data_IF_049770707848
#
_entry.id   IF_049770707848
#
_cell.length_a   1.000
_cell.length_b   1.000
_cell.length_c   1.000
_cell.angle_alpha   90.00
_cell.angle_beta   90.00
_cell.angle_gamma   90.00
#
_symmetry.space_group_name_H-M   'P 1'
#
loop_
_entity.id
_entity.type
_entity.pdbx_description
1 polymer ?
#
# COMPACT_ATOMS: atom_id res chain seq x y z
N UNK A 1 -8.39 1.70 43.23
CA UNK A 1 -6.98 1.69 42.33
C UNK A 1 -7.59 0.80 41.23
N UNK A 2 -7.23 1.20 39.98
CA UNK A 2 -7.30 0.09 38.50
C UNK A 2 -6.00 0.79 37.66
N UNK A 3 -5.11 -0.38 37.53
CA UNK A 3 -3.96 -0.23 36.59
C UNK A 3 -4.74 -0.51 34.93
N UNK A 4 -4.61 1.00 34.10
CA UNK A 4 -5.04 1.03 33.09
C UNK A 4 -4.25 0.59 32.02
N UNK A 5 -3.53 -0.79 32.06
CA UNK A 5 -2.45 -1.65 31.01
C UNK A 5 -2.26 -0.74 29.68
N UNK A 6 -1.49 0.01 29.85
CA UNK A 6 -1.24 0.45 27.82
C UNK A 6 -0.73 -0.79 27.43
N UNK A 7 -1.88 -1.41 26.60
CA UNK A 7 -1.15 -2.36 25.52
C UNK A 7 -0.16 -1.85 24.59
N UNK A 8 1.09 -2.35 24.48
CA UNK A 8 1.72 -1.71 23.46
C UNK A 8 2.27 -2.64 22.39
N UNK A 9 1.25 -2.67 21.27
CA UNK A 9 1.94 -3.76 20.24
C UNK A 9 3.17 -3.74 19.40
N UNK A 10 3.64 -4.80 20.03
CA UNK A 10 5.05 -4.99 19.42
C UNK A 10 5.25 -4.56 18.13
N UNK A 11 5.89 -4.09 16.48
CA UNK A 11 5.72 -4.23 15.89
C UNK A 11 6.85 -4.99 15.25
N UNK A 12 7.07 -5.19 14.04
CA UNK A 12 7.98 -6.12 13.69
C UNK A 12 9.71 -5.15 13.98
N UNK A 13 10.93 -5.98 14.35
CA UNK A 13 12.04 -4.96 14.75
C UNK A 13 12.83 -4.66 12.97
N UNK A 14 12.73 -3.51 13.60
CA UNK A 14 13.14 -2.29 12.88
C UNK A 14 14.35 -2.32 11.83
N UNK A 15 13.92 -3.03 11.37
CA UNK A 15 15.52 -3.42 9.83
C UNK A 15 16.47 -2.18 9.62
N UNK A 16 17.61 -2.56 10.24
CA UNK A 16 19.35 -1.49 10.33
C UNK A 16 18.97 -0.58 8.97
N UNK A 17 18.85 0.64 9.56
CA UNK A 17 18.84 1.94 8.71
C UNK A 17 19.92 1.98 7.73
N UNK A 18 21.31 1.54 7.81
CA UNK A 18 22.14 1.51 7.14
C UNK A 18 21.59 0.25 5.65
N UNK A 19 21.15 -0.62 6.02
CA UNK A 19 20.62 -1.74 5.02
C UNK A 19 18.98 -0.58 4.56
N UNK A 20 18.45 -0.62 4.54
CA UNK A 20 17.22 0.15 4.53
C UNK A 20 17.42 0.93 3.19
N UNK A 21 19.12 2.06 3.90
CA UNK A 21 19.89 3.15 2.86
C UNK A 21 20.18 2.44 1.87
N UNK A 22 21.14 1.18 2.15
CA UNK A 22 21.92 0.23 0.92
C UNK A 22 20.77 -0.15 -0.37
N UNK A 23 19.49 -0.38 0.39
CA UNK A 23 18.59 -1.33 -0.61
C UNK A 23 17.82 0.40 -1.56
N UNK A 24 17.75 1.57 -0.72
CA UNK A 24 17.23 2.51 -1.68
C UNK A 24 18.12 2.68 -2.56
N UNK A 25 19.87 3.20 -2.40
CA UNK A 25 20.63 3.29 -3.10
C UNK A 25 20.76 2.48 -4.33
N UNK A 26 20.63 0.96 -4.32
CA UNK A 26 20.65 0.13 -5.62
C UNK A 26 19.47 0.10 -6.23
N UNK A 27 18.42 0.22 -5.55
CA UNK A 27 16.72 1.01 -6.51
C UNK A 27 17.13 2.21 -7.01
N UNK A 28 17.52 3.43 -6.54
CA UNK A 28 17.53 4.25 -7.15
C UNK A 28 18.86 4.48 -8.39
N UNK A 29 19.58 3.42 -8.02
CA UNK A 29 21.23 3.14 -8.98
C UNK A 29 20.45 2.37 -10.11
N UNK A 30 19.17 1.58 -10.01
CA UNK A 30 18.45 0.14 -11.21
C UNK A 30 17.83 1.54 -11.80
N UNK A 31 17.42 2.34 -11.70
CA UNK A 31 16.48 3.03 -12.97
C UNK A 31 17.35 3.52 -14.28
N UNK A 32 16.99 3.05 -15.31
CA UNK A 32 17.73 3.14 -16.73
C UNK A 32 16.90 4.66 -16.99
N UNK A 33 17.45 5.79 -17.15
CA UNK A 33 16.94 6.75 -18.03
C UNK A 33 16.32 7.11 -19.45
N UNK A 34 16.94 5.70 -20.25
CA UNK A 34 16.59 5.44 -21.66
C UNK A 34 15.46 4.09 -21.79
N UNK A 35 14.86 3.66 -20.62
CA UNK A 35 13.51 2.64 -20.74
C UNK A 35 12.55 3.68 -20.17
N UNK A 36 11.70 2.51 -19.98
CA UNK A 36 10.18 3.28 -19.39
C UNK A 36 9.94 3.45 -18.12
N UNK A 37 10.10 4.38 -17.61
CA UNK A 37 9.69 4.58 -16.08
C UNK A 37 8.64 3.35 -15.43
N UNK A 38 9.25 2.51 -14.04
CA UNK A 38 8.25 1.90 -13.55
C UNK A 38 8.04 2.21 -11.69
N UNK A 39 6.26 2.46 -12.16
CA UNK A 39 5.50 3.12 -10.94
C UNK A 39 6.22 2.51 -9.32
N UNK A 40 6.28 0.96 -9.67
CA UNK A 40 6.09 0.22 -8.37
C UNK A 40 7.90 0.74 -8.03
N UNK A 41 9.08 1.10 -8.70
CA UNK A 41 10.26 1.67 -8.32
C UNK A 41 9.52 2.93 -7.49
N UNK A 42 9.18 4.33 -7.92
CA UNK A 42 8.78 5.46 -7.40
C UNK A 42 7.81 4.96 -6.41
N UNK A 43 6.88 4.18 -6.10
CA UNK A 43 6.20 3.62 -5.34
C UNK A 43 6.95 3.32 -3.68
N UNK A 44 8.03 2.54 -4.17
CA UNK A 44 8.63 1.96 -3.65
C UNK A 44 9.95 2.89 -2.72
N UNK A 45 10.24 4.03 -3.32
CA UNK A 45 11.32 5.05 -2.67
C UNK A 45 10.45 5.75 -2.07
N UNK A 46 9.09 5.97 -2.66
CA UNK A 46 8.20 7.01 -1.44
C UNK A 46 8.15 6.42 -0.11
N UNK A 47 7.92 5.02 -0.51
CA UNK A 47 6.86 4.26 1.64
C UNK A 47 8.21 3.44 1.34
N UNK A 48 9.70 3.87 1.63
CA UNK A 48 10.74 3.49 1.94
C UNK A 48 11.45 4.89 2.96
N UNK A 49 10.68 6.17 2.08
CA UNK A 49 11.48 7.65 2.72
C UNK A 49 12.73 7.97 1.70
N UNK A 50 12.71 7.73 0.72
CA UNK A 50 13.67 8.25 -0.10
C UNK A 50 13.91 9.24 -0.35
N UNK A 51 14.83 10.42 -1.23
CA UNK A 51 14.89 11.63 -1.79
C UNK A 51 13.91 11.85 -2.53
N UNK A 52 12.84 12.68 -1.99
CA UNK A 52 12.14 12.89 -3.10
C UNK A 52 12.55 14.39 -3.58
N UNK A 53 13.38 14.82 -3.68
CA UNK A 53 14.07 16.44 -4.28
C UNK A 53 15.32 15.42 -4.80
N UNK A 54 15.14 14.37 -5.11
CA UNK A 54 16.39 13.90 -5.83
C UNK A 54 16.18 13.84 -7.72
N UNK A 55 16.57 13.68 -8.35
CA UNK A 55 17.38 13.75 -9.78
C UNK A 55 16.16 12.22 -10.13
N UNK A 56 16.34 11.38 -9.43
CA UNK A 56 16.00 9.99 -10.41
C UNK A 56 14.46 10.28 -9.96
N UNK A 57 13.99 10.83 -8.82
CA UNK A 57 12.59 10.55 -8.60
C UNK A 57 11.80 11.92 -9.52
N UNK A 58 12.54 13.04 -8.93
CA UNK A 58 11.86 13.63 -9.83
C UNK A 58 11.61 13.66 -11.86
N UNK A 59 12.68 12.52 -12.22
CA UNK A 59 12.50 11.98 -13.46
C UNK A 59 11.54 10.67 -13.58
N UNK A 60 11.78 9.99 -12.71
CA UNK A 60 10.30 9.22 -12.82
C UNK A 60 8.96 9.13 -12.38
N UNK A 61 8.86 10.53 -11.52
CA UNK A 61 7.74 11.46 -11.32
C UNK A 61 6.92 12.16 -12.62
N UNK A 62 7.80 12.94 -13.63
CA UNK A 62 7.44 13.15 -14.78
C UNK A 62 7.27 12.33 -16.11
N UNK A 63 8.07 11.09 -15.86
CA UNK A 63 7.85 10.12 -17.11
C UNK A 63 6.47 9.42 -16.87
N UNK A 64 6.26 8.95 -15.31
CA UNK A 64 5.31 8.65 -15.37
C UNK A 64 4.09 9.10 -15.52
N UNK A 65 4.45 10.03 -15.69
CA UNK A 65 2.52 11.72 -15.76
C UNK A 65 2.39 11.77 -17.40
N UNK A 66 3.85 11.56 -18.04
CA UNK A 66 3.68 11.24 -19.30
C UNK A 66 3.07 10.69 -19.85
N UNK A 67 3.58 9.02 -19.28
CA UNK A 67 3.04 7.84 -20.05
C UNK A 67 1.52 7.70 -19.75
N UNK A 68 1.43 7.90 -18.53
CA UNK A 68 0.15 7.49 -18.34
C UNK A 68 -0.96 8.67 -19.38
N UNK A 69 -0.30 9.64 -19.68
CA UNK A 69 -1.54 10.64 -20.32
C UNK A 69 -1.14 9.99 -21.88
N UNK A 70 0.02 9.35 -22.14
CA UNK A 70 0.29 8.98 -23.75
C UNK A 70 -0.25 7.80 -23.71
N UNK A 71 -0.64 6.78 -22.76
CA UNK A 71 -1.03 4.84 -23.18
C UNK A 71 -2.55 4.50 -22.46
N UNK A 72 -2.17 5.08 -21.11
CA UNK A 72 -3.15 4.68 -20.07
C UNK A 72 -4.55 4.26 -20.60
N UNK A 73 -5.00 5.36 -21.86
CA UNK A 73 -6.54 4.81 -22.15
C UNK A 73 -6.38 3.44 -23.25
N UNK A 74 -5.35 3.42 -23.77
CA UNK A 74 -5.00 2.39 -25.36
C UNK A 74 -4.21 1.16 -24.53
N UNK A 75 -3.22 1.56 -24.68
CA UNK A 75 -1.55 0.04 -24.29
C UNK A 75 -1.89 -0.06 -22.94
N UNK A 76 -2.09 0.09 -22.18
CA UNK A 76 -2.23 0.66 -20.48
C UNK A 76 -3.54 -1.14 -20.13
N UNK A 77 -2.74 -1.99 -19.15
CA UNK A 77 -3.73 -2.72 -18.58
C UNK A 77 -4.19 -2.16 -17.30
N UNK A 78 -5.35 -2.69 -16.65
CA UNK A 78 -5.69 -2.08 -15.38
C UNK A 78 -4.68 -2.18 -14.31
N UNK A 79 -4.06 -2.99 -14.09
CA UNK A 79 -3.14 -2.81 -13.40
C UNK A 79 -2.10 -2.10 -12.71
N UNK A 80 -1.45 -2.03 -14.57
CA UNK A 80 -0.44 -0.72 -15.16
C UNK A 80 -1.09 0.33 -14.67
N UNK A 81 -2.18 0.89 -15.10
CA UNK A 81 -2.94 2.02 -14.22
C UNK A 81 -2.80 2.21 -12.83
N UNK A 82 -2.87 1.17 -11.93
CA UNK A 82 -3.56 1.20 -10.80
C UNK A 82 -2.24 1.63 -10.83
N UNK A 83 -0.91 0.71 -10.85
CA UNK A 83 0.18 1.17 -10.19
C UNK A 83 0.64 3.18 -10.92
N UNK A 84 0.60 3.25 -11.93
CA UNK A 84 0.48 4.53 -12.16
C UNK A 84 -0.02 5.63 -11.16
N UNK A 85 -1.52 5.35 -10.36
CA UNK A 85 -2.44 5.75 -9.14
C UNK A 85 -1.57 5.65 -8.25
N UNK A 86 -0.95 4.37 -7.61
CA UNK A 86 -0.38 4.47 -6.12
C UNK A 86 1.17 5.38 -6.40
N UNK A 87 1.71 5.23 -7.48
CA UNK A 87 2.87 6.02 -7.55
C UNK A 87 2.59 7.62 -7.76
N UNK A 88 1.66 7.99 -8.21
CA UNK A 88 0.91 9.27 -7.95
C UNK A 88 0.54 9.74 -6.35
N UNK A 89 0.20 8.92 -5.78
CA UNK A 89 -0.96 9.30 -4.49
C UNK A 89 0.42 9.05 -3.69
N UNK A 90 1.64 8.36 -3.90
CA UNK A 90 2.60 8.02 -3.14
C UNK A 90 3.19 9.57 -3.06
N UNK A 91 3.13 9.87 -4.28
CA UNK A 91 4.45 11.28 -4.38
C UNK A 91 3.27 12.58 -4.28
N UNK A 92 2.59 12.34 -3.70
CA UNK A 92 1.25 13.40 -3.05
C UNK A 92 0.85 14.06 -4.25
N UNK A 93 0.63 13.73 -5.47
CA UNK A 93 -0.13 13.97 -7.07
C UNK A 93 -1.71 13.86 -6.91
N UNK A 94 -2.35 14.50 -7.68
CA UNK A 94 -3.74 14.27 -7.71
C UNK A 94 -3.63 13.38 -8.70
N UNK A 95 -4.16 12.06 -8.99
CA UNK A 95 -4.99 11.06 -10.38
C UNK A 95 -5.65 11.42 -10.84
N UNK A 96 -7.04 12.25 -10.18
CA UNK A 96 -7.96 13.02 -10.88
C UNK A 96 -7.34 14.09 -12.06
N UNK A 97 -6.02 14.61 -11.64
CA UNK A 97 -5.46 15.91 -12.76
C UNK A 97 -4.48 15.60 -13.23
N UNK A 98 -3.81 14.69 -13.58
CA UNK A 98 -2.54 14.58 -14.12
C UNK A 98 -2.52 15.14 -15.27
N UNK A 99 -1.65 16.01 -15.12
CA UNK A 99 -1.19 17.69 -16.49
C UNK A 99 0.31 16.78 -16.89
N UNK A 100 0.53 16.54 -18.05
CA UNK A 100 1.83 16.54 -18.72
C UNK A 100 1.02 16.41 -20.20
N UNK A 101 2.17 16.45 -21.10
CA UNK A 101 2.21 16.74 -22.51
C UNK A 101 1.01 17.66 -22.90
N UNK A 102 0.73 18.67 -22.34
CA UNK A 102 -0.11 19.30 -22.89
C UNK A 102 -1.67 19.65 -22.55
N UNK A 103 -1.33 18.38 -21.86
CA UNK A 103 -3.03 17.58 -21.83
C UNK A 103 -3.08 17.43 -20.25
N UNK A 104 -4.56 17.19 -19.96
CA UNK A 104 -4.72 16.67 -18.41
C UNK A 104 -5.76 15.46 -18.34
N UNK A 105 -5.40 14.43 -17.87
CA UNK A 105 -5.92 12.97 -17.84
C UNK A 105 -6.52 12.79 -16.64
N UNK A 106 -7.75 12.39 -16.20
CA UNK A 106 -8.28 11.86 -15.23
C UNK A 106 -8.00 10.33 -15.03
N UNK A 107 -7.04 10.02 -14.14
CA UNK A 107 -6.28 8.09 -14.24
C UNK A 107 -7.36 7.76 -13.83
N UNK A 108 -7.85 8.57 -12.35
CA UNK A 108 -9.28 7.64 -11.64
C UNK A 108 -10.37 7.33 -12.48
N UNK A 109 -10.90 7.71 -13.26
CA UNK A 109 -11.80 7.35 -14.48
C UNK A 109 -11.37 6.26 -15.40
N UNK A 110 -10.21 6.69 -16.27
CA UNK A 110 -9.62 5.69 -16.52
C UNK A 110 -9.09 4.15 -15.85
N UNK A 111 -8.94 4.41 -14.74
CA UNK A 111 -9.10 2.94 -13.73
C UNK A 111 -10.31 2.32 -13.65
N UNK A 112 -11.43 3.34 -13.79
CA UNK A 112 -12.85 2.58 -12.99
C UNK A 112 -13.25 1.87 -14.18
N UNK A 113 -13.06 2.45 -15.31
CA UNK A 113 -13.58 1.98 -16.45
C UNK A 113 -12.66 0.75 -17.05
N UNK A 114 -11.19 0.52 -17.02
CA UNK A 114 -10.79 -0.39 -16.71
C UNK A 114 -11.10 -1.93 -15.65
N UNK A 115 -11.27 -1.59 -14.59
CA UNK A 115 -11.52 -2.29 -13.53
C UNK A 115 -13.36 -2.52 -13.71
N UNK A 116 -14.14 -2.15 -14.52
CA UNK A 116 -15.37 -2.56 -15.28
C UNK A 116 -15.17 -3.27 -16.10
N UNK A 117 -14.70 -3.14 -16.96
CA UNK A 117 -14.27 -4.55 -18.45
C UNK A 117 -13.40 -5.72 -17.84
N UNK A 118 -12.76 -5.55 -16.43
CA UNK A 118 -11.89 -6.66 -15.96
C UNK A 118 -13.23 -7.62 -15.16
N UNK A 119 -13.72 -6.40 -14.69
CA UNK A 119 -14.96 -7.07 -13.71
C UNK A 119 -16.03 -8.14 -14.79
N UNK A 120 -16.62 -7.13 -15.75
CA UNK A 120 -17.24 -7.98 -16.86
C UNK A 120 -16.50 -9.42 -17.24
N UNK A 121 -15.60 -9.44 -17.33
CA UNK A 121 -14.83 -10.65 -17.90
C UNK A 121 -15.02 -11.61 -16.71
N UNK A 122 -14.70 -10.70 -15.67
CA UNK A 122 -14.93 -12.38 -14.75
C UNK A 122 -16.29 -12.63 -14.00
N UNK A 123 -16.74 -11.72 -14.05
CA UNK A 123 -18.50 -12.27 -13.90
C UNK A 123 -18.82 -13.41 -14.94
N UNK A 124 -18.58 -13.06 -16.29
CA UNK A 124 -18.82 -13.84 -17.91
C UNK A 124 -18.27 -15.31 -17.23
N UNK A 125 -17.03 -15.54 -17.21
CA UNK A 125 -16.00 -16.51 -17.75
C UNK A 125 -15.56 -16.93 -16.60
N UNK A 126 -15.13 -16.18 -15.10
CA UNK A 126 -14.82 -17.06 -13.98
C UNK A 126 -13.45 -15.89 -13.76
N UNK A 127 -13.34 -15.81 -14.71
CA UNK A 127 -11.27 -14.93 -14.98
C UNK A 127 -11.69 -13.66 -15.21
N UNK A 128 -10.33 -12.81 -14.45
CA UNK A 128 -10.41 -11.43 -15.35
C UNK A 128 -9.90 -11.51 -16.63
N UNK A 129 -9.93 -10.24 -17.88
CA UNK A 129 -9.03 -10.05 -18.72
C UNK A 129 -7.44 -10.09 -18.52
N UNK A 130 -6.89 -9.92 -16.96
CA UNK A 130 -5.77 -9.87 -17.18
C UNK A 130 -5.62 -10.99 -15.75
N UNK A 131 -5.16 -10.48 -14.68
CA UNK A 131 -5.62 -11.33 -13.27
C UNK A 131 -6.15 -11.10 -12.21
N UNK A 132 -6.40 -11.63 -11.31
CA UNK A 132 -6.81 -11.23 -9.63
C UNK A 132 -5.46 -10.27 -9.01
N UNK A 133 -4.31 -10.54 -9.10
CA UNK A 133 -3.36 -9.50 -8.65
C UNK A 133 -3.46 -8.21 -9.22
N UNK A 134 -3.89 -8.14 -10.57
CA UNK A 134 -4.14 -6.74 -11.41
C UNK A 134 -5.43 -6.51 -10.62
N UNK A 135 -6.75 -6.92 -10.31
CA UNK A 135 -7.98 -6.46 -9.67
C UNK A 135 -7.77 -6.07 -8.48
N UNK A 136 -7.10 -6.95 -7.77
CA UNK A 136 -6.05 -6.90 -6.54
C UNK A 136 -5.94 -5.05 -6.25
N UNK A 137 -4.77 -4.65 -7.31
CA UNK A 137 -4.23 -3.57 -7.35
C UNK A 137 -4.68 -2.54 -7.61
N UNK A 138 -6.34 -2.82 -8.44
CA UNK A 138 -7.01 -2.11 -8.91
C UNK A 138 -8.07 -1.27 -7.41
N UNK A 139 -8.20 -2.42 -7.06
CA UNK A 139 -9.25 -2.18 -5.95
C UNK A 139 -8.75 -1.55 -4.93
N UNK A 140 -6.97 -1.71 -4.79
CA UNK A 140 -6.65 -0.95 -3.60
C UNK A 140 -6.43 0.47 -4.65
N UNK A 141 -5.83 0.85 -5.82
CA UNK A 141 -5.68 1.91 -6.38
C UNK A 141 -6.87 3.16 -5.67
N UNK A 142 -7.97 2.37 -6.11
CA UNK A 142 -9.09 2.63 -6.27
C UNK A 142 -9.39 3.07 -4.77
N UNK A 143 -9.73 2.22 -4.20
CA UNK A 143 -9.90 2.76 -2.54
C UNK A 143 -9.06 3.58 -1.70
N UNK A 144 -7.32 3.91 -2.06
CA UNK A 144 -7.04 5.04 -1.52
C UNK A 144 -6.59 6.36 -2.25
N UNK A 145 -7.30 5.90 -3.69
CA UNK A 145 -7.86 7.08 -4.17
C UNK A 145 -9.26 7.95 -3.71
N UNK A 146 -9.95 7.55 -2.88
CA UNK A 146 -11.84 7.47 -2.25
C UNK A 146 -12.93 7.41 -3.17
N UNK A 147 -12.56 6.10 -4.20
CA UNK A 147 -13.09 5.96 -5.28
C UNK A 147 -14.46 5.19 -5.10
N UNK A 148 -15.64 5.40 -5.26
CA UNK A 148 -16.90 4.51 -4.96
C UNK A 148 -16.57 3.01 -5.73
N UNK A 149 -15.50 3.08 -7.60
CA UNK A 149 -15.39 1.51 -7.83
C UNK A 149 -15.09 0.62 -6.95
N UNK A 150 -14.61 0.54 -6.01
CA UNK A 150 -13.56 -0.17 -5.22
C UNK A 150 -14.65 -1.26 -4.83
N UNK A 151 -15.63 -1.36 -4.59
CA UNK A 151 -16.75 -1.79 -3.91
C UNK A 151 -17.40 -3.48 -4.34
N UNK A 152 -17.20 -2.80 -5.73
CA UNK A 152 -17.48 -4.37 -6.71
C UNK A 152 -16.30 -5.61 -6.86
N UNK A 153 -15.84 -5.29 -7.35
CA UNK A 153 -14.10 -5.91 -7.10
C UNK A 153 -13.61 -6.43 -6.00
N UNK A 154 -14.16 -6.00 -4.92
CA UNK A 154 -13.56 -6.35 -3.42
C UNK A 154 -14.67 -7.51 -2.78
N UNK A 155 -15.35 -7.55 -3.04
CA UNK A 155 -16.46 -8.67 -3.56
C UNK A 155 -15.98 -9.52 -4.07
N UNK A 156 -15.60 -9.18 -4.81
CA UNK A 156 -15.31 -10.53 -6.30
C UNK A 156 -14.31 -11.47 -5.66
N UNK A 157 -13.19 -10.70 -5.06
CA UNK A 157 -11.93 -11.21 -4.53
C UNK A 157 -12.39 -12.42 -3.44
N UNK A 158 -13.03 -11.15 -2.86
CA UNK A 158 -13.32 -11.97 -1.46
C UNK A 158 -13.69 -13.11 -1.54
N UNK A 159 -14.55 -13.28 -2.67
CA UNK A 159 -15.56 -15.17 -3.44
C UNK A 159 -14.38 -15.70 -3.75
N UNK A 160 -13.91 -14.96 -4.70
CA UNK A 160 -12.26 -15.67 -5.09
C UNK A 160 -11.74 -16.19 -4.51
N UNK A 161 -10.94 -15.71 -3.02
CA UNK A 161 -10.62 -16.09 -2.14
C UNK A 161 -10.86 -17.51 -1.04
N UNK A 162 -11.73 -17.10 -1.18
CA UNK A 162 -13.06 -17.89 -0.25
C UNK A 162 -13.51 -19.20 -0.92
N UNK A 163 -13.37 -19.56 -2.38
CA UNK A 163 -13.49 -20.48 -3.23
C UNK A 163 -12.58 -21.65 -2.76
N UNK A 164 -12.95 -23.04 -2.24
CA UNK A 164 -11.79 -23.96 -2.08
C UNK A 164 -11.27 -24.53 -3.46
N UNK A 165 -12.09 -24.15 -4.71
CA UNK A 165 -10.87 -24.47 -5.89
C UNK A 165 -9.85 -23.49 -6.36
N UNK A 166 -9.64 -22.26 -5.50
CA UNK A 166 -8.80 -21.43 -6.01
C UNK A 166 -7.44 -21.67 -5.55
N UNK A 167 -6.76 -22.01 -6.51
CA UNK A 167 -5.26 -22.17 -6.56
C UNK A 167 -4.26 -20.59 -6.64
N UNK A 168 -4.73 -19.98 -5.53
CA UNK A 168 -4.29 -18.49 -5.53
C UNK A 168 -2.44 -18.21 -4.96
N UNK A 169 -1.82 -18.02 -5.70
CA UNK A 169 -0.67 -17.33 -5.53
C UNK A 169 -0.47 -16.72 -4.12
N UNK A 170 1.14 -16.88 -3.15
CA UNK A 170 0.96 -15.89 -2.02
C UNK A 170 0.86 -14.56 -2.95
N UNK A 171 2.08 -14.09 -3.42
CA UNK A 171 1.16 -12.26 -4.11
C UNK A 171 0.19 -11.98 -4.34
N UNK A 172 -0.60 -13.01 -4.93
CA UNK A 172 -2.23 -12.87 -5.03
C UNK A 172 -3.26 -12.72 -4.11
N UNK A 173 -3.02 -13.94 -3.09
CA UNK A 173 -3.57 -13.56 -1.76
C UNK A 173 -3.19 -12.10 -0.98
N UNK A 174 -1.80 -12.07 -0.66
CA UNK A 174 -1.55 -10.62 -0.24
C UNK A 174 -2.09 -9.31 -0.85
N UNK A 175 -2.12 -9.49 -1.83
CA UNK A 175 -2.48 -8.03 -3.00
C UNK A 175 -4.04 -8.11 -2.81
N UNK A 176 -4.91 -8.93 -2.36
CA UNK A 176 -6.01 -8.70 -2.26
C UNK A 176 -6.69 -8.53 -0.73
N UNK A 177 -5.50 -9.27 0.09
CA UNK A 177 -5.64 -8.98 1.87
C UNK A 177 -5.23 -7.20 1.73
N UNK A 178 -4.66 -6.99 1.10
CA UNK A 178 -4.08 -5.47 1.10
C UNK A 178 -5.70 -4.63 0.62
N UNK A 179 -5.83 -5.09 -0.55
CA UNK A 179 -6.99 -4.21 -0.94
C UNK A 179 -8.63 -4.09 -0.26
N UNK A 180 -8.50 -5.27 0.17
CA UNK A 180 -9.61 -5.93 1.08
C UNK A 180 -9.79 -5.13 2.38
N UNK A 181 -8.80 -5.16 2.86
CA UNK A 181 -7.98 -3.99 4.31
C UNK A 181 -8.32 -2.99 3.76
N UNK A 182 -7.94 -2.09 2.96
CA UNK A 182 -7.93 -0.51 2.40
C UNK A 182 -9.67 -0.54 3.06
N UNK A 183 -10.67 -1.07 2.12
CA UNK A 183 -12.01 -0.89 1.69
C UNK A 183 -12.80 -1.23 2.76
N UNK A 184 -12.33 -2.45 3.83
CA UNK A 184 -13.07 -2.68 5.14
C UNK A 184 -13.90 -1.54 5.84
N UNK A 185 -13.16 -0.51 5.96
CA UNK A 185 -13.23 0.69 7.01
C UNK A 185 -14.76 1.47 6.19
N UNK A 186 -14.21 1.07 4.42
CA UNK A 186 -15.38 2.00 3.94
C UNK A 186 -16.78 1.52 3.67
N UNK A 187 -17.12 0.45 3.78
CA UNK A 187 -17.97 -0.79 3.73
C UNK A 187 -19.08 -0.25 4.75
N UNK A 188 -20.42 0.33 3.98
CA UNK A 188 -21.16 0.30 5.21
C UNK A 188 -22.18 -0.90 5.48
N UNK A 189 -22.26 -1.34 4.45
CA UNK A 189 -23.05 -2.89 4.08
C UNK A 189 -22.31 -4.16 5.07
N UNK A 190 -23.30 -4.25 6.19
CA UNK A 190 -23.04 -5.63 7.19
C UNK A 190 -22.38 -7.04 6.18
N UNK A 191 -23.13 -7.24 5.44
CA UNK A 191 -23.08 -8.66 4.62
C UNK A 191 -21.60 -8.81 3.66
N UNK A 192 -21.31 -7.30 3.32
CA UNK A 192 -20.32 -7.32 2.49
C UNK A 192 -19.47 -7.10 3.75
N UNK A 193 -19.43 -6.38 5.00
CA UNK A 193 -18.08 -6.58 6.23
C UNK A 193 -17.75 -7.88 6.35
N UNK A 194 -18.43 -8.33 6.83
CA UNK A 194 -18.61 -9.77 6.91
C UNK A 194 -17.72 -11.05 5.92
N UNK A 195 -18.30 -10.85 4.96
CA UNK A 195 -17.70 -11.89 3.43
C UNK A 195 -16.08 -11.30 3.65
N UNK A 196 -15.75 -9.61 3.98
CA UNK A 196 -14.00 -9.11 3.68
C UNK A 196 -13.43 -10.01 4.81
N UNK A 197 -13.94 -9.54 6.18
CA UNK A 197 -13.28 -10.39 6.82
C UNK A 197 -13.23 -11.70 7.04
N UNK A 198 -14.12 -12.54 6.64
CA UNK A 198 -13.66 -14.09 6.62
C UNK A 198 -12.84 -14.42 5.42
N UNK A 199 -12.41 -13.45 4.10
CA UNK A 199 -11.82 -13.41 3.23
C UNK A 199 -10.25 -12.92 4.11
N UNK A 200 -10.49 -11.98 4.24
CA UNK A 200 -9.13 -11.44 5.47
C UNK A 200 -8.54 -12.52 6.40
N UNK A 201 -9.58 -13.03 7.15
CA UNK A 201 -9.31 -13.93 8.26
C UNK A 201 -8.43 -15.48 7.96
N UNK A 202 -9.08 -16.02 6.53
CA UNK A 202 -8.57 -17.12 5.50
C UNK A 202 -7.28 -16.88 5.19
N UNK A 203 -6.90 -15.48 4.55
CA UNK A 203 -5.75 -15.27 4.06
C UNK A 203 -4.61 -15.11 5.08
N UNK A 204 -4.66 -14.15 6.57
CA UNK A 204 -3.74 -14.66 7.18
C UNK A 204 -3.76 -15.64 8.02
N UNK A 205 -4.50 -16.65 8.52
CA UNK A 205 -4.11 -18.35 8.56
C UNK A 205 -3.24 -19.16 7.54
N UNK A 206 -4.11 -18.84 6.37
CA UNK A 206 -2.90 -19.12 4.92
C UNK A 206 -1.56 -18.87 5.17
N UNK A 207 -1.17 -17.74 5.37
CA UNK A 207 0.12 -17.18 5.94
C UNK A 207 0.70 -18.24 6.77
N UNK A 208 0.43 -17.86 7.73
CA UNK A 208 0.43 -18.72 9.23
C UNK A 208 1.18 -20.09 9.14
N UNK A 209 0.31 -20.93 8.03
CA UNK A 209 -0.06 -22.45 7.43
C UNK A 209 1.23 -22.44 7.11
N UNK A 210 1.49 -21.67 5.81
CA UNK A 210 2.95 -21.45 5.16
C UNK A 210 4.26 -21.28 5.77
N UNK A 211 4.28 -20.25 6.99
CA UNK A 211 5.22 -19.91 8.02
C UNK A 211 5.75 -21.49 8.77
N UNK A 212 4.45 -21.35 9.31
CA UNK A 212 4.96 -22.67 9.94
C UNK A 212 5.62 -24.40 9.39
N UNK A 213 5.01 -24.17 7.94
CA UNK A 213 5.25 -25.39 7.34
C UNK A 213 6.67 -25.03 6.35
N UNK A 214 6.96 -23.92 5.88
CA UNK A 214 8.47 -23.81 5.64
C UNK A 214 9.67 -22.67 6.66
N UNK A 215 9.43 -23.08 7.85
CA UNK A 215 10.67 -22.38 8.80
C UNK A 215 10.65 -21.06 8.66
N UNK A 216 9.07 -20.36 8.33
CA UNK A 216 9.47 -18.81 8.41
C UNK A 216 9.08 -18.21 7.14
N UNK A 217 9.14 -19.00 6.18
CA UNK A 217 8.90 -18.01 4.58
C UNK A 217 7.85 -18.43 4.44
N UNK A 218 7.26 -17.51 3.55
CA UNK A 218 5.62 -17.71 3.65
C UNK A 218 5.91 -17.50 1.89
N UNK A 219 5.32 -18.55 0.92
CA UNK A 219 6.05 -18.60 -0.16
C UNK A 219 6.82 -19.21 -0.80
N UNK A 220 7.62 -17.92 -1.24
CA UNK A 220 9.09 -17.61 -1.41
C UNK A 220 9.85 -16.13 -1.41
N UNK A 221 10.77 -15.56 -1.67
CA UNK A 221 11.70 -14.92 -1.09
C UNK A 221 11.04 -13.89 -1.87
N UNK A 222 10.38 -14.11 -3.14
CA UNK A 222 9.80 -12.48 -3.49
C UNK A 222 8.59 -12.16 -3.63
N UNK A 223 7.56 -13.03 -2.95
CA UNK A 223 6.12 -13.29 -2.85
C UNK A 223 6.26 -12.59 -0.58
N UNK A 224 7.11 -13.15 -0.21
CA UNK A 224 7.35 -12.76 1.47
C UNK A 224 7.33 -11.41 1.50
N UNK A 225 7.51 -11.02 1.00
CA UNK A 225 7.57 -8.95 1.27
C UNK A 225 6.62 -8.43 1.16
N UNK A 226 5.69 -8.96 0.50
CA UNK A 226 3.98 -8.27 0.07
C UNK A 226 3.39 -9.08 0.90
N UNK A 227 3.41 -10.42 1.39
CA UNK A 227 2.61 -10.91 2.28
C UNK A 227 2.75 -10.78 3.79
N UNK A 228 4.22 -9.81 4.30
CA UNK A 228 4.48 -9.10 5.77
C UNK A 228 3.83 -7.40 5.39
N UNK A 229 3.84 -7.05 4.54
CA UNK A 229 2.57 -5.87 4.46
C UNK A 229 1.29 -6.29 5.03
N UNK A 230 1.03 -7.19 5.09
CA UNK A 230 -0.96 -7.99 5.52
C UNK A 230 -0.92 -7.80 6.61
N UNK A 231 0.80 -8.28 7.67
CA UNK A 231 0.89 -8.50 8.87
C UNK A 231 0.74 -7.67 9.99
N UNK A 232 0.96 -6.10 9.04
CA UNK A 232 1.04 -4.87 9.53
C UNK A 232 -0.34 -4.00 9.87
N UNK A 233 -0.94 -4.81 8.82
CA UNK A 233 -2.36 -3.86 8.92
C UNK A 233 -3.00 -3.61 10.23
N UNK A 234 -3.54 -2.12 9.96
CA UNK A 234 -4.65 -1.99 11.21
C UNK A 234 -6.19 -3.06 11.49
N UNK A 235 -6.63 -4.08 12.19
CA UNK A 235 -7.18 -4.70 12.33
C UNK A 235 -7.36 -5.83 13.01
N UNK A 236 -8.48 -6.49 13.89
CA UNK A 236 -8.73 -7.72 14.67
C UNK A 236 -8.99 -8.78 13.65
N UNK A 237 -7.87 -9.05 12.78
CA UNK A 237 -7.80 -9.32 11.54
C UNK A 237 -7.04 -10.75 11.50
N UNK A 238 -5.12 -10.25 13.15
CA UNK A 238 -4.65 -11.36 13.35
C UNK A 238 -5.19 -12.26 14.29
N UNK A 239 -5.08 -13.93 14.13
CA UNK A 239 -6.17 -14.74 14.76
C UNK A 239 -5.43 -14.95 15.84
N UNK A 240 -4.49 -14.07 16.63
CA UNK A 240 -4.89 -13.94 18.14
C UNK A 240 -5.70 -12.84 18.24
N UNK A 241 -6.83 -13.16 18.66
CA UNK A 241 -8.68 -11.90 18.97
C UNK A 241 -7.45 -11.27 20.42
N UNK A 242 -7.75 -9.65 20.25
CA UNK A 242 -8.07 -8.93 21.19
C UNK A 242 -7.35 -9.23 22.61
N UNK A 243 -6.15 -8.60 22.52
CA UNK A 243 -5.40 -8.09 23.13
C UNK A 243 -3.84 -8.69 23.74
N UNK A 244 -3.54 -9.59 22.76
CA UNK A 244 -2.02 -10.21 22.60
C UNK A 244 -0.99 -9.85 21.49
N UNK A 245 -0.07 -9.77 21.07
CA UNK A 245 0.85 -9.58 20.45
C UNK A 245 0.73 -9.67 19.21
N UNK A 246 0.96 -8.90 18.10
CA UNK A 246 1.34 -9.48 16.55
C UNK A 246 2.49 -10.12 16.49
N UNK A 247 1.94 -11.29 15.62
CA UNK A 247 3.29 -12.51 15.21
C UNK A 247 4.48 -13.06 16.20
N UNK A 248 3.62 -13.88 16.53
CA UNK A 248 5.05 -14.92 17.60
C UNK A 248 5.68 -15.34 16.57
N UNK A 249 6.47 -14.97 15.87
CA UNK A 249 7.97 -14.97 15.45
C UNK A 249 8.58 -16.17 15.71
N UNK A 250 9.13 -17.28 15.39
CA UNK A 250 9.94 -18.58 16.16
C UNK A 250 10.85 -17.57 16.48
N UNK A 251 11.88 -18.50 17.62
CA UNK A 251 13.06 -17.87 18.32
C UNK A 251 14.16 -18.22 17.78
N UNK A 252 14.14 -17.96 16.40
CA UNK A 252 15.26 -17.84 15.24
C UNK A 252 15.74 -16.90 14.82
N UNK A 253 15.17 -15.46 15.40
CA UNK A 253 15.22 -14.70 14.74
C UNK A 253 15.75 -13.65 16.55
N UNK A 254 15.84 -14.32 17.36
CA UNK A 254 16.20 -13.27 18.70
C UNK A 254 17.25 -13.24 19.30
N UNK A 255 18.29 -12.53 18.58
CA UNK A 255 19.14 -11.99 20.07
C UNK A 255 19.44 -10.49 19.62
N UNK A 256 18.87 -9.83 18.81
CA UNK A 256 19.41 -8.27 19.02
C UNK A 256 17.93 -7.68 19.23
N UNK A 257 17.83 -6.15 19.02
CA UNK A 257 16.78 -5.15 19.38
C UNK A 257 16.07 -4.70 21.01
N UNK A 258 16.76 -3.78 21.38
CA UNK A 258 15.77 -3.48 22.43
C UNK A 258 16.52 -1.34 21.98
N UNK A 259 15.55 -0.56 21.87
CA UNK A 259 15.39 0.69 21.46
C UNK A 259 14.26 1.12 21.06
N UNK A 260 13.94 2.59 20.93
CA UNK A 260 12.70 2.97 21.52
C UNK A 260 11.86 3.92 20.57
N UNK A 261 10.76 3.29 20.56
CA UNK A 261 9.40 4.35 20.21
C UNK A 261 8.84 5.61 19.46
N UNK A 262 9.70 5.87 18.24
CA UNK A 262 9.44 6.90 17.15
C UNK A 262 8.44 6.47 16.38
N UNK A 263 8.40 5.33 15.78
CA UNK A 263 7.12 4.93 14.83
C UNK A 263 5.33 5.51 15.29
N UNK A 264 5.48 6.05 16.05
CA UNK A 264 4.39 6.17 16.47
C UNK A 264 3.27 6.92 15.27
N UNK A 265 3.38 7.06 13.61
CA UNK A 265 3.10 8.78 13.11
C UNK A 265 3.25 7.96 11.73
N UNK A 266 3.90 7.13 10.77
CA UNK A 266 3.89 6.64 9.76
C UNK A 266 2.44 6.22 9.27
N UNK A 267 1.35 6.12 9.92
CA UNK A 267 0.32 5.68 9.98
C UNK A 267 -0.99 6.07 10.67
N UNK A 268 -0.99 6.52 11.76
CA UNK A 268 -1.70 7.47 12.53
C UNK A 268 -1.51 8.79 12.57
N UNK A 269 -0.36 9.50 11.85
CA UNK A 269 -0.31 10.93 11.53
C UNK A 269 -0.21 10.89 10.06
N UNK A 270 -1.14 10.39 9.27
CA UNK A 270 -2.73 10.80 8.32
C UNK A 270 -3.07 11.94 8.81
N UNK A 271 -3.01 13.60 8.65
CA UNK A 271 -4.02 14.27 9.55
C UNK A 271 -5.26 14.52 8.52
N UNK A 272 -6.10 15.21 8.90
CA UNK A 272 -7.37 15.23 8.05
C UNK A 272 -7.15 16.25 7.31
N UNK A 273 -6.52 16.40 5.99
CA UNK A 273 -5.91 17.29 5.13
C UNK A 273 -5.11 16.79 4.00
N UNK A 274 -5.25 16.28 3.25
CA UNK A 274 -4.57 15.66 2.07
C UNK A 274 -4.86 16.72 1.28
N UNK A 275 -2.88 17.41 0.62
CA UNK A 275 -3.09 18.62 0.09
C UNK A 275 -3.58 19.96 1.11
N UNK A 276 -2.40 20.89 1.72
CA UNK A 276 -2.78 22.37 1.47
C UNK A 276 -3.42 22.76 0.35
N UNK A 277 -4.46 23.36 -0.11
CA UNK A 277 -4.74 24.00 -1.04
C UNK A 277 -4.13 25.40 -0.98
N UNK A 278 -3.32 25.93 -2.34
CA UNK A 278 -2.86 27.48 -2.13
C UNK A 278 -4.18 28.52 -2.07
N UNK A 279 -4.10 29.30 -1.52
CA UNK A 279 -4.58 30.61 -2.33
C UNK A 279 -4.55 31.65 -0.83
N UNK A 280 -4.56 32.77 -1.19
CA UNK A 280 -4.09 33.80 -0.15
C UNK A 280 -3.84 34.25 0.95
N UNK A 281 -2.49 35.15 0.94
CA UNK A 281 -2.21 36.27 2.00
C UNK A 281 -1.65 36.11 3.16
N UNK A 282 -0.50 36.96 4.42
CA UNK A 282 0.46 36.57 4.44
C UNK A 282 0.31 36.80 5.82
N UNK A 283 1.33 35.77 6.55
CA UNK A 283 1.80 36.15 7.86
C UNK A 283 3.24 37.17 8.17
N UNK A 284 2.87 38.61 8.80
CA UNK A 284 4.04 39.47 8.96
C UNK A 284 3.87 39.34 10.45
N UNK A 285 5.44 39.29 10.76
CA UNK A 285 6.16 39.85 12.09
C UNK A 285 5.24 39.23 13.43
N UNK A 286 6.07 38.39 14.07
CA UNK A 286 7.27 38.89 15.10
C UNK A 286 6.35 38.83 16.59
N UNK A 287 7.16 38.12 17.52
CA UNK A 287 7.21 38.82 18.73
C UNK A 287 9.19 37.44 19.04
N UNK A 288 10.05 38.04 19.77
CA UNK A 288 11.01 37.14 19.74
C UNK A 288 11.20 37.60 21.59
N UNK A 289 12.28 37.34 21.95
CA UNK A 289 12.75 36.63 23.31
C UNK A 289 12.57 35.67 24.03
N UNK A 290 13.07 35.27 25.00
CA UNK A 290 14.59 35.21 25.87
C UNK A 290 15.67 34.09 25.70
N UNK A 291 16.27 33.98 25.67
CA UNK A 291 17.98 33.81 26.83
C UNK A 291 18.57 32.21 26.16
N UNK A 292 19.29 32.01 25.78
CA UNK A 292 20.78 30.85 26.57
C UNK A 292 21.01 31.02 27.36
N UNK A 293 21.86 29.70 27.51
CA UNK A 293 22.72 29.06 27.55
C UNK A 293 22.44 27.81 28.13
N UNK A 294 23.32 26.41 28.62
CA UNK A 294 24.92 26.30 27.85
C UNK A 294 24.36 24.64 27.56
N UNK A 295 25.09 24.03 26.89
CA UNK A 295 26.70 23.32 26.25
C UNK A 295 27.42 22.60 27.43
N UNK A 296 27.39 21.15 27.00
CA UNK A 296 28.57 19.77 27.15
C UNK A 296 27.72 19.14 26.33
#
# INVERSE_FOLDING_TARGET
>A
MGHRTTVTSPLLPVAPQDMVSQLLQRLEGSVNLEEAANPSVLLAMNLAGGDSDGPVHKWLLQEIKEEAVRSAQKDMTSGQVALHVLALLSSCQDPQRVHALEQTLDLIRVLQQKTDEEMAKLEAEGVPKTTLYSVALDTMALCLAEASGAQGPSVALAKQVLSPQSHLSVGTRAMVALALSCIYNYVELQDVRELLQEALWTVSNSFLDEQEKRNGMIGNIYSMGLALQVGEVPGDFTPLGSGTAPWPWPRCCQPWWAGPTWMRLAWTALPPRICPQANSWPCSQSWGHTAFPEVC
#
